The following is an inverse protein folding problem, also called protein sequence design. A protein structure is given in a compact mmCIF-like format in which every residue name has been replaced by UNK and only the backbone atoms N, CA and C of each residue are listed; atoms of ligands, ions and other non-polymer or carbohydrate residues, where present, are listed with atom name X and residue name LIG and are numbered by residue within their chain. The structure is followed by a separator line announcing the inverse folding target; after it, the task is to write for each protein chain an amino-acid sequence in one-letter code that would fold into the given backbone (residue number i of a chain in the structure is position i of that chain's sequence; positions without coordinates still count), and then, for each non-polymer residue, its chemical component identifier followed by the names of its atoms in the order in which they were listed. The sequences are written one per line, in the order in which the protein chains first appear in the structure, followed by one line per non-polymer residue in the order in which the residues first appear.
data_IF_133542222625
#
_entry.id   IF_133542222625
#
_cell.length_a   1.000
_cell.length_b   1.000
_cell.length_c   1.000
_cell.angle_alpha   90.00
_cell.angle_beta   90.00
_cell.angle_gamma   90.00
#
_symmetry.space_group_name_H-M   'P 1'
#
loop_
_entity.id
_entity.type
_entity.pdbx_description
1 polymer ?
#
# COMPACT_ATOMS: atom_id res chain seq x y z
N UNK A 1 -15.42 -65.00 18.04
CA UNK A 1 -15.37 -63.92 18.22
C UNK A 1 -14.32 -63.60 19.53
N UNK A 2 -13.19 -62.73 19.43
CA UNK A 2 -12.21 -62.10 20.51
C UNK A 2 -11.88 -60.61 20.49
N UNK A 3 -12.93 -59.21 21.32
CA UNK A 3 -11.95 -58.30 21.80
C UNK A 3 -10.55 -58.06 20.85
N UNK A 4 -11.67 -56.45 20.25
CA UNK A 4 -10.15 -55.43 19.76
C UNK A 4 -10.00 -54.24 20.33
N UNK A 5 -9.50 -53.97 21.76
CA UNK A 5 -9.47 -53.22 22.07
C UNK A 5 -8.81 -51.76 21.37
N UNK A 6 -9.64 -50.47 21.39
CA UNK A 6 -8.77 -49.19 20.80
C UNK A 6 -9.18 -48.07 21.18
N UNK A 7 -8.17 -47.53 21.97
CA UNK A 7 -8.51 -46.04 22.32
C UNK A 7 -9.06 -45.26 21.17
N UNK A 8 -9.51 -44.02 21.37
CA UNK A 8 -9.78 -43.17 20.21
C UNK A 8 -9.54 -41.52 21.08
N UNK A 9 -9.26 -41.07 20.15
CA UNK A 9 -7.90 -39.76 20.65
C UNK A 9 -8.85 -38.35 20.44
N UNK A 10 -8.57 -37.56 21.40
CA UNK A 10 -9.38 -36.53 21.84
C UNK A 10 -8.71 -35.32 20.66
N UNK A 11 -8.62 -35.34 19.26
CA UNK A 11 -7.92 -33.76 18.86
C UNK A 11 -8.51 -32.77 18.79
N UNK A 12 -8.26 -31.59 19.60
CA UNK A 12 -8.39 -30.52 19.64
C UNK A 12 -8.24 -29.65 18.83
N UNK A 13 -9.43 -29.47 18.06
CA UNK A 13 -9.70 -28.12 16.75
C UNK A 13 -9.71 -26.88 17.70
N UNK A 14 -8.55 -26.10 17.68
CA UNK A 14 -8.23 -24.90 18.09
C UNK A 14 -7.88 -24.27 16.66
N UNK A 15 -8.91 -23.82 16.00
CA UNK A 15 -8.81 -22.53 14.90
C UNK A 15 -8.38 -21.40 15.39
N UNK A 16 -7.04 -20.94 15.81
CA UNK A 16 -6.10 -19.59 15.50
C UNK A 16 -6.58 -19.20 14.18
N UNK A 17 -7.34 -19.23 13.72
CA UNK A 17 -7.71 -18.01 12.92
C UNK A 17 -6.78 -16.89 13.37
N UNK A 18 -5.26 -16.56 13.02
CA UNK A 18 -4.44 -15.74 13.12
C UNK A 18 -5.78 -14.02 12.80
N UNK A 19 -6.08 -13.53 13.51
CA UNK A 19 -6.65 -12.55 13.39
C UNK A 19 -5.74 -11.41 12.13
N UNK A 20 -6.48 -11.49 11.17
CA UNK A 20 -6.29 -10.61 9.94
C UNK A 20 -7.04 -9.50 10.45
N UNK A 21 -6.77 -7.90 11.22
CA UNK A 21 -7.21 -7.04 11.90
C UNK A 21 -8.03 -6.44 10.27
N UNK A 22 -8.91 -6.42 9.76
CA UNK A 22 -9.41 -5.84 9.19
C UNK A 22 -9.76 -4.35 9.04
N UNK A 23 -8.35 -3.58 8.89
CA UNK A 23 -8.77 -2.53 8.92
C UNK A 23 -7.18 -1.72 7.96
N UNK A 24 -7.16 -1.78 7.01
CA UNK A 24 -6.03 -1.49 5.88
C UNK A 24 -6.65 -1.85 4.17
N UNK A 25 -7.80 -1.64 4.52
CA UNK A 25 -8.04 -2.17 3.22
C UNK A 25 -8.05 -0.53 2.55
N UNK A 26 -8.22 0.37 2.52
CA UNK A 26 -7.68 1.83 2.92
C UNK A 26 -6.41 2.13 2.85
N UNK A 27 -5.94 1.36 2.91
CA UNK A 27 -3.66 1.75 2.53
C UNK A 27 -3.66 2.49 1.50
N UNK A 28 -4.09 4.00 1.40
CA UNK A 28 -3.49 4.78 0.57
C UNK A 28 -2.00 4.76 0.75
N UNK A 29 -0.90 4.34 -0.23
CA UNK A 29 0.81 4.13 0.43
C UNK A 29 1.12 5.38 1.05
N UNK A 30 1.57 4.79 2.09
CA UNK A 30 2.35 6.22 2.89
C UNK A 30 3.33 6.77 2.78
N UNK A 31 3.86 5.69 1.50
CA UNK A 31 5.41 5.61 1.17
C UNK A 31 5.24 6.38 -0.18
N UNK A 32 6.35 6.87 -1.18
CA UNK A 32 6.86 7.15 -2.80
C UNK A 32 7.19 6.24 -2.61
N UNK A 33 6.69 5.79 -4.04
CA UNK A 33 6.97 4.46 -4.71
C UNK A 33 8.53 4.71 -5.58
N UNK A 34 8.60 6.02 -5.49
CA UNK A 34 10.57 5.80 -6.30
C UNK A 34 11.44 5.93 -5.20
N UNK A 35 11.29 7.14 -3.62
CA UNK A 35 12.25 7.15 -2.38
C UNK A 35 11.77 5.73 -1.87
N UNK A 36 10.84 5.20 -1.35
CA UNK A 36 9.91 4.41 -0.38
C UNK A 36 10.39 5.06 0.92
N UNK A 37 10.08 6.42 0.71
CA UNK A 37 9.98 7.44 2.25
C UNK A 37 8.66 7.89 2.19
N UNK A 38 8.31 7.94 3.58
CA UNK A 38 6.94 8.93 3.36
C UNK A 38 7.12 10.30 3.03
N UNK A 39 5.56 10.67 2.03
CA UNK A 39 5.65 11.51 1.18
C UNK A 39 5.75 13.25 1.52
N UNK A 40 6.66 13.52 0.87
CA UNK A 40 7.15 14.99 1.38
C UNK A 40 7.02 16.08 0.00
N UNK A 41 5.49 16.55 -0.06
CA UNK A 41 4.66 17.43 -0.76
C UNK A 41 4.42 16.35 -1.76
N UNK A 42 3.80 15.46 -1.52
CA UNK A 42 2.65 14.72 -2.72
C UNK A 42 2.13 15.01 -3.54
N UNK A 43 2.60 14.83 -5.00
CA UNK A 43 2.13 15.50 -6.22
C UNK A 43 1.21 14.24 -6.64
N UNK A 44 -0.03 14.91 -7.48
CA UNK A 44 -0.45 13.43 -8.25
C UNK A 44 -0.67 13.66 -9.65
N UNK A 45 -0.12 12.83 -10.36
CA UNK A 45 0.06 12.64 -12.49
C UNK A 45 -1.40 12.75 -12.38
N UNK A 46 -1.42 12.88 -13.79
CA UNK A 46 -2.16 12.30 -14.62
C UNK A 46 -2.97 11.06 -14.67
N UNK A 47 -1.84 9.89 -14.78
CA UNK A 47 -2.18 8.60 -13.75
C UNK A 47 -2.51 8.44 -12.69
N UNK A 48 -3.23 9.17 -11.49
CA UNK A 48 -3.52 9.20 -10.27
C UNK A 48 -2.67 8.45 -9.54
N UNK A 49 -1.55 8.45 -9.77
CA UNK A 49 0.06 7.70 -9.09
C UNK A 49 0.72 9.19 -8.55
N UNK A 50 1.02 8.38 -7.09
CA UNK A 50 1.32 9.62 -5.90
C UNK A 50 3.28 9.43 -5.73
N UNK A 51 3.64 10.92 -5.99
CA UNK A 51 5.09 10.75 -5.96
C UNK A 51 5.27 11.89 -4.74
N UNK A 52 6.75 11.93 -4.62
CA UNK A 52 7.21 13.23 -3.98
C UNK A 52 7.36 14.37 -4.76
N UNK A 53 7.35 15.49 -4.91
CA UNK A 53 7.93 16.73 -5.51
C UNK A 53 9.06 16.53 -6.79
N UNK A 54 10.05 16.82 -5.07
CA UNK A 54 11.43 16.12 -5.86
C UNK A 54 11.25 14.91 -6.94
N UNK A 55 10.83 13.87 -6.17
CA UNK A 55 11.24 12.60 -7.04
C UNK A 55 10.19 12.34 -8.63
N UNK A 56 9.17 12.98 -8.36
CA UNK A 56 8.36 13.34 -9.35
C UNK A 56 9.26 14.16 -10.78
N UNK A 57 9.48 15.17 -10.37
CA UNK A 57 10.98 15.84 -11.03
C UNK A 57 11.79 15.49 -11.34
N UNK A 58 12.76 14.31 -10.30
CA UNK A 58 13.82 13.76 -11.00
C UNK A 58 13.76 12.33 -12.06
N UNK A 59 12.85 12.08 -11.91
CA UNK A 59 12.42 11.22 -12.78
C UNK A 59 11.89 11.88 -13.90
N UNK A 60 10.72 12.78 -14.22
CA UNK A 60 10.71 13.35 -15.66
C UNK A 60 11.67 13.69 -16.09
N UNK A 61 13.03 13.85 -15.55
CA UNK A 61 14.11 14.66 -16.21
C UNK A 61 14.51 13.74 -16.80
N UNK A 62 14.58 11.98 -16.54
CA UNK A 62 15.10 11.19 -16.89
C UNK A 62 14.29 10.50 -17.93
N UNK A 63 12.79 10.15 -17.36
CA UNK A 63 11.47 9.38 -18.79
C UNK A 63 10.35 10.51 -17.94
N UNK A 64 9.63 10.98 -19.18
CA UNK A 64 8.58 11.91 -19.41
C UNK A 64 7.40 10.98 -18.82
N UNK A 65 7.86 9.54 -18.72
CA UNK A 65 6.19 8.61 -18.31
C UNK A 65 6.41 8.41 -17.12
N UNK A 66 4.99 8.12 -16.52
CA UNK A 66 4.59 7.65 -15.07
C UNK A 66 5.30 6.70 -14.59
N UNK A 67 5.71 6.44 -13.22
CA UNK A 67 6.85 5.50 -13.12
C UNK A 67 6.20 4.21 -12.80
N UNK A 68 5.06 3.99 -12.55
CA UNK A 68 4.35 2.90 -11.94
C UNK A 68 3.58 2.38 -13.61
N UNK A 69 2.54 2.92 -14.18
CA UNK A 69 2.04 2.72 -15.09
C UNK A 69 2.40 2.80 -16.96
N UNK A 70 3.92 3.63 -17.01
CA UNK A 70 4.25 4.21 -18.33
C UNK A 70 3.45 5.23 -19.06
N UNK A 71 2.38 5.88 -18.10
CA UNK A 71 1.87 6.76 -19.39
C UNK A 71 2.54 8.15 -19.46
N UNK A 72 2.39 8.77 -20.11
CA UNK A 72 3.14 10.35 -20.73
C UNK A 72 2.41 11.01 -19.60
N UNK A 73 3.32 11.75 -18.88
CA UNK A 73 3.15 12.44 -18.11
C UNK A 73 2.52 13.97 -18.45
N UNK A 74 2.69 14.57 -19.54
CA UNK A 74 3.13 15.93 -20.42
C UNK A 74 3.69 17.08 -19.26
N UNK A 75 4.31 16.39 -18.80
CA UNK A 75 5.07 17.57 -17.29
C UNK A 75 4.01 18.40 -16.43
N UNK A 76 2.89 17.07 -16.36
CA UNK A 76 1.54 17.89 -15.41
C UNK A 76 1.59 17.02 -14.10
N UNK A 77 2.23 18.11 -12.89
CA UNK A 77 2.15 17.75 -11.64
C UNK A 77 1.13 18.48 -10.96
N UNK A 78 0.27 17.67 -10.07
CA UNK A 78 -0.96 18.65 -9.76
C UNK A 78 -0.55 18.01 -8.11
N UNK A 79 -0.28 18.94 -7.48
CA UNK A 79 -0.23 19.01 -6.03
C UNK A 79 -0.99 18.46 -5.16
N UNK A 80 -0.97 17.43 -4.65
CA UNK A 80 -1.95 16.25 -3.83
C UNK A 80 -2.01 16.93 -1.99
N UNK A 81 -2.79 18.00 -2.30
CA UNK A 81 -2.73 18.46 -0.86
C UNK A 81 -4.06 17.00 0.18
N UNK A 82 -4.90 17.13 -0.90
CA UNK A 82 -6.42 15.68 -0.42
C UNK A 82 -4.56 14.17 0.73
N UNK A 83 -3.95 14.08 0.18
CA UNK A 83 -3.91 12.89 0.42
C UNK A 83 -2.47 13.57 1.91
N UNK A 84 -1.85 14.54 1.89
CA UNK A 84 -1.40 15.18 3.03
C UNK A 84 -2.12 15.18 3.66
N UNK A 85 -3.59 15.71 3.63
CA UNK A 85 -4.59 15.85 4.70
C UNK A 85 -4.67 14.72 5.48
N UNK A 86 -5.26 13.89 4.38
CA UNK A 86 -5.06 12.23 4.97
C UNK A 86 -4.72 11.26 5.77
N UNK A 87 -3.08 11.48 5.21
CA UNK A 87 -1.61 11.42 6.28
C UNK A 87 -1.91 11.50 7.46
N UNK A 88 -2.20 12.79 7.46
CA UNK A 88 -2.32 13.53 8.69
C UNK A 88 -3.18 13.47 10.18
N UNK A 89 -4.26 12.83 9.09
CA UNK A 89 -5.55 12.66 9.99
C UNK A 89 -5.78 11.22 10.48
N UNK A 90 -4.71 10.51 10.11
CA UNK A 90 -4.75 8.78 10.40
C UNK A 90 -4.18 8.70 11.25
N UNK A 91 -2.94 9.75 11.63
CA UNK A 91 -2.03 9.56 12.38
C UNK A 91 -2.31 9.98 13.86
N UNK A 92 -3.35 9.95 13.77
CA UNK A 92 -4.57 10.31 15.57
C UNK A 92 -5.29 9.28 16.11
#
# INVERSE_FOLDING_TARGET
MAMASKEDSDDDEDERGADISDDDEDALPFACFICREPFVDPVMMRCKHYFCEHCALKHHAKNKKCFVCDQPTNGIFNTAFDIRKRMAAEKK
#
